data_IF_859801071484
#
_entry.id   IF_859801071484
#
_cell.length_a   1.000
_cell.length_b   1.000
_cell.length_c   1.000
_cell.angle_alpha   90.00
_cell.angle_beta   90.00
_cell.angle_gamma   90.00
#
_symmetry.space_group_name_H-M   'P 1'
#
loop_
_entity.id
_entity.type
_entity.pdbx_description
1 polymer ?
#
# COMPACT_ATOMS: atom_id res chain seq x y z
N UNK A 1 -11.49 -20.09 -9.23
CA UNK A 1 -10.68 -20.29 -10.86
C UNK A 1 -10.13 -18.82 -11.44
N UNK A 2 -11.38 -18.08 -11.47
CA UNK A 2 -10.96 -16.61 -12.29
C UNK A 2 -9.71 -16.05 -11.47
N UNK A 3 -9.00 -15.90 -10.43
CA UNK A 3 -7.86 -14.80 -9.68
C UNK A 3 -6.89 -15.82 -10.27
N UNK A 4 -7.11 -17.11 -10.86
CA UNK A 4 -5.43 -17.66 -10.96
C UNK A 4 -5.37 -17.20 -12.24
N UNK A 5 -6.21 -17.60 -13.68
CA UNK A 5 -6.68 -16.94 -14.58
C UNK A 5 -6.12 -16.00 -14.93
N UNK A 6 -7.13 -14.66 -13.93
CA UNK A 6 -6.34 -13.31 -14.10
C UNK A 6 -5.08 -12.92 -13.83
N UNK A 7 -4.13 -14.08 -12.57
CA UNK A 7 -3.03 -13.82 -12.12
C UNK A 7 -1.95 -14.62 -13.19
N UNK A 8 -2.21 -15.34 -13.86
CA UNK A 8 -1.60 -15.77 -15.09
C UNK A 8 -1.48 -15.28 -16.51
N UNK A 9 -2.59 -14.28 -16.52
CA UNK A 9 -2.55 -13.30 -17.72
C UNK A 9 -1.81 -11.96 -17.77
N UNK A 10 -1.99 -11.94 -16.34
CA UNK A 10 -1.64 -10.10 -15.90
C UNK A 10 -0.20 -10.29 -14.85
N UNK A 11 0.40 -11.10 -14.11
CA UNK A 11 1.17 -11.12 -13.55
C UNK A 11 2.62 -11.12 -14.00
N UNK A 12 3.48 -11.01 -13.03
CA UNK A 12 5.09 -10.95 -13.49
C UNK A 12 5.22 -11.58 -14.20
N UNK A 13 6.51 -12.06 -14.83
CA UNK A 13 7.30 -13.03 -15.48
C UNK A 13 7.47 -14.16 -14.57
N UNK A 14 8.22 -13.79 -13.50
CA UNK A 14 8.25 -15.08 -12.40
C UNK A 14 7.29 -15.16 -11.56
N UNK A 15 6.49 -14.63 -11.26
CA UNK A 15 4.90 -15.46 -11.19
C UNK A 15 4.08 -16.31 -11.88
N UNK A 16 4.03 -15.46 -13.03
CA UNK A 16 3.75 -16.59 -14.42
C UNK A 16 4.44 -18.10 -14.05
N UNK A 17 5.72 -18.20 -13.97
CA UNK A 17 6.69 -19.35 -13.78
C UNK A 17 6.44 -19.82 -12.94
N UNK A 18 6.53 -19.70 -11.60
CA UNK A 18 5.97 -20.07 -10.53
C UNK A 18 4.22 -20.94 -10.51
N UNK A 19 3.19 -19.66 -11.01
CA UNK A 19 1.80 -20.17 -10.52
C UNK A 19 2.05 -21.75 -12.01
N UNK A 20 2.77 -21.09 -13.18
CA UNK A 20 2.85 -22.47 -14.10
C UNK A 20 3.50 -23.65 -13.83
N UNK A 21 5.02 -23.07 -13.07
CA UNK A 21 5.37 -24.55 -12.60
C UNK A 21 4.73 -25.18 -11.37
N UNK A 22 3.58 -24.76 -10.65
CA UNK A 22 2.90 -25.63 -9.65
C UNK A 22 1.80 -26.10 -10.20
N UNK A 23 1.12 -25.85 -11.39
CA UNK A 23 0.23 -26.14 -12.42
C UNK A 23 1.08 -27.06 -13.16
N UNK A 24 1.97 -26.86 -13.36
CA UNK A 24 2.38 -28.05 -14.16
C UNK A 24 3.45 -29.05 -13.81
N UNK A 25 3.84 -29.45 -12.53
CA UNK A 25 4.28 -30.13 -11.58
C UNK A 25 3.00 -30.93 -10.95
N UNK A 26 1.89 -30.83 -10.47
CA UNK A 26 0.88 -31.05 -10.12
C UNK A 26 0.31 -31.74 -11.32
N UNK A 27 0.26 -31.35 -12.44
CA UNK A 27 -0.67 -31.71 -14.32
C UNK A 27 0.51 -33.27 -14.45
N UNK A 28 1.59 -33.29 -14.00
CA UNK A 28 2.04 -33.88 -14.40
C UNK A 28 2.79 -35.17 -13.17
N UNK A 29 2.27 -34.54 -11.72
CA UNK A 29 2.12 -36.00 -10.95
C UNK A 29 1.00 -36.71 -11.26
N UNK A 30 -0.40 -36.07 -11.27
CA UNK A 30 -1.29 -36.97 -11.60
C UNK A 30 -1.21 -37.76 -12.78
N UNK A 31 -0.44 -36.99 -14.00
CA UNK A 31 -0.63 -38.16 -14.63
C UNK A 31 0.27 -39.12 -14.65
N UNK A 32 1.71 -39.39 -14.36
CA UNK A 32 2.38 -40.03 -13.71
C UNK A 32 1.64 -41.57 -12.59
N UNK A 33 1.03 -40.97 -11.61
CA UNK A 33 0.49 -41.61 -11.18
C UNK A 33 -0.63 -42.02 -11.93
N UNK A 34 -1.34 -42.18 -12.32
CA UNK A 34 -2.01 -43.05 -13.37
C UNK A 34 -2.03 -43.80 -14.57
N UNK A 35 -0.86 -43.43 -15.11
CA UNK A 35 -0.16 -44.02 -15.76
C UNK A 35 0.90 -45.16 -15.04
N UNK A 36 1.30 -45.10 -13.99
CA UNK A 36 1.91 -45.89 -13.06
C UNK A 36 0.72 -46.92 -12.68
N UNK A 37 -0.30 -46.84 -12.64
CA UNK A 37 -1.32 -47.77 -11.82
C UNK A 37 -1.41 -48.87 -13.36
N UNK A 38 -1.70 -48.12 -14.14
CA UNK A 38 -2.33 -48.94 -15.53
C UNK A 38 -0.87 -50.05 -15.98
N UNK A 39 -0.04 -49.25 -15.79
CA UNK A 39 1.25 -50.20 -16.23
C UNK A 39 2.20 -51.02 -15.26
N UNK A 40 1.93 -50.66 -13.66
CA UNK A 40 2.46 -51.50 -12.94
C UNK A 40 3.78 -51.18 -12.40
N UNK A 41 4.35 -49.86 -12.85
CA UNK A 41 5.96 -49.60 -12.84
C UNK A 41 5.88 -48.72 -11.64
N UNK A 42 5.72 -49.46 -10.79
CA UNK A 42 6.31 -49.03 -9.40
C UNK A 42 7.47 -47.32 -9.28
N UNK A 43 8.37 -47.56 -9.90
CA UNK A 43 9.21 -46.65 -10.06
C UNK A 43 8.71 -45.14 -10.28
N UNK A 44 7.55 -45.21 -11.47
CA UNK A 44 6.99 -43.77 -11.92
C UNK A 44 5.89 -43.22 -10.93
N UNK A 45 4.98 -44.02 -9.83
CA UNK A 45 4.19 -43.96 -9.01
C UNK A 45 5.19 -42.78 -7.96
N UNK A 46 6.48 -43.61 -7.54
CA UNK A 46 7.62 -42.98 -6.44
C UNK A 46 7.24 -41.36 -7.09
N UNK A 47 7.46 -41.37 -8.47
CA UNK A 47 8.35 -39.87 -8.93
C UNK A 47 7.22 -39.14 -9.30
N UNK A 48 5.68 -39.65 -9.71
CA UNK A 48 4.89 -39.22 -9.15
C UNK A 48 4.20 -38.12 -7.68
N UNK A 49 4.45 -39.11 -7.02
CA UNK A 49 4.07 -38.41 -5.66
C UNK A 49 5.65 -37.38 -5.00
N UNK A 50 6.91 -37.63 -5.48
CA UNK A 50 7.86 -36.34 -5.53
C UNK A 50 7.37 -35.13 -6.07
N UNK A 51 6.99 -35.30 -7.18
CA UNK A 51 6.64 -34.42 -7.86
C UNK A 51 5.67 -33.58 -7.03
N UNK A 52 4.25 -33.93 -6.43
CA UNK A 52 3.84 -34.02 -5.66
C UNK A 52 3.70 -32.98 -4.50
N UNK A 53 4.57 -33.78 -3.90
CA UNK A 53 5.81 -32.86 -2.62
C UNK A 53 6.63 -31.34 -3.16
N UNK A 54 6.90 -31.69 -4.01
CA UNK A 54 7.82 -30.20 -4.41
C UNK A 54 6.50 -29.48 -5.00
N UNK A 55 5.74 -29.58 -5.41
CA UNK A 55 4.82 -28.63 -5.92
C UNK A 55 3.68 -28.13 -4.37
N UNK A 56 3.66 -28.86 -3.53
CA UNK A 56 3.25 -28.64 -2.13
C UNK A 56 4.51 -27.61 -1.77
N UNK A 57 5.52 -27.77 -0.99
CA UNK A 57 6.63 -26.75 -1.16
C UNK A 57 6.60 -25.58 -1.36
N UNK A 58 6.37 -25.36 -2.75
CA UNK A 58 6.37 -24.33 -3.52
C UNK A 58 5.18 -23.59 -3.51
N UNK A 59 4.19 -24.21 -2.92
CA UNK A 59 3.19 -23.81 -2.93
C UNK A 59 3.15 -23.26 -1.19
N UNK A 60 3.11 -23.79 -0.16
CA UNK A 60 3.64 -22.96 1.28
C UNK A 60 4.61 -22.03 1.07
N UNK A 61 5.71 -21.71 0.61
CA UNK A 61 6.81 -21.03 0.56
C UNK A 61 5.63 -19.26 -0.15
N UNK A 62 4.59 -19.60 -0.87
CA UNK A 62 4.07 -18.24 -1.21
C UNK A 62 2.76 -18.46 -0.93
N UNK A 63 2.17 -18.41 0.43
CA UNK A 63 1.02 -18.72 0.75
C UNK A 63 0.89 -16.52 0.57
N UNK A 64 -0.02 -16.95 -0.74
CA UNK A 64 -1.01 -15.06 -0.39
C UNK A 64 -2.08 -15.21 0.47
N UNK A 65 -1.19 -14.76 1.90
CA UNK A 65 -2.40 -14.46 3.05
C UNK A 65 -3.66 -13.64 2.25
N UNK A 66 -4.43 -14.10 2.92
CA UNK A 66 -5.86 -13.85 2.49
C UNK A 66 -6.03 -12.79 4.11
N UNK A 67 -6.27 -11.68 4.28
CA UNK A 67 -6.05 -10.98 5.19
C UNK A 67 -7.80 -10.53 4.85
N UNK A 68 -8.37 -12.05 5.77
CA UNK A 68 -9.60 -11.73 6.41
C UNK A 68 -10.00 -10.99 7.32
N UNK A 69 -10.61 -10.35 7.58
CA UNK A 69 -11.12 -10.01 8.74
C UNK A 69 -12.30 -10.78 9.46
N UNK A 70 -11.89 -12.04 10.01
CA UNK A 70 -12.68 -12.79 11.08
C UNK A 70 -13.12 -11.74 12.48
N UNK A 71 -13.85 -11.26 12.39
CA UNK A 71 -14.55 -10.87 13.62
C UNK A 71 -15.48 -12.09 14.51
N UNK A 72 -14.04 -12.49 15.25
CA UNK A 72 -14.45 -13.97 16.53
C UNK A 72 -14.71 -13.21 17.42
N UNK A 73 -16.27 -12.71 18.09
CA UNK A 73 -16.74 -12.46 18.82
C UNK A 73 -16.45 -13.16 20.08
N UNK A 74 -15.64 -13.61 20.73
CA UNK A 74 -15.24 -14.15 22.09
C UNK A 74 -16.63 -14.29 23.29
N UNK A 75 -17.34 -15.51 23.55
CA UNK A 75 -18.52 -15.23 24.29
C UNK A 75 -18.66 -14.31 26.24
N UNK A 76 -17.21 -13.77 26.64
CA UNK A 76 -17.11 -13.13 27.30
C UNK A 76 -16.79 -11.73 27.97
N UNK A 77 -17.59 -11.20 28.21
CA UNK A 77 -17.45 -9.29 28.00
C UNK A 77 -16.37 -9.37 28.75
N UNK A 78 -15.04 -8.90 28.54
CA UNK A 78 -14.14 -8.07 28.49
C UNK A 78 -13.46 -7.52 27.34
N UNK A 79 -12.90 -6.27 27.51
CA UNK A 79 -12.38 -5.29 26.34
C UNK A 79 -11.16 -5.72 25.91
N UNK A 80 -10.61 -5.90 24.82
CA UNK A 80 -9.06 -4.99 24.93
C UNK A 80 -8.89 -4.58 23.14
N UNK A 81 -8.28 -3.83 23.38
CA UNK A 81 -7.71 -2.56 22.38
C UNK A 81 -7.14 -3.21 21.24
N UNK A 82 -6.93 -2.74 20.23
CA UNK A 82 -6.30 -3.57 19.06
C UNK A 82 -4.77 -3.50 18.72
N UNK A 83 -4.10 -4.90 19.65
CA UNK A 83 -2.49 -4.99 19.01
C UNK A 83 -2.32 -5.80 17.99
N UNK A 84 -1.24 -5.26 17.23
CA UNK A 84 -0.83 -5.52 15.81
C UNK A 84 -0.32 -7.24 16.79
N UNK A 85 -0.75 -8.14 16.10
CA UNK A 85 -0.12 -9.78 15.85
C UNK A 85 0.91 -9.45 14.57
N UNK A 86 2.33 -9.99 15.26
CA UNK A 86 3.47 -10.04 14.50
C UNK A 86 3.49 -11.74 14.27
N UNK A 87 3.84 -12.04 12.76
CA UNK A 87 4.31 -13.21 12.35
C UNK A 87 5.60 -13.46 12.14
N UNK A 88 5.87 -14.58 12.76
CA UNK A 88 7.40 -15.16 12.65
C UNK A 88 7.80 -15.69 11.37
N UNK A 89 8.59 -15.77 10.83
CA UNK A 89 9.56 -16.70 10.17
C UNK A 89 9.61 -18.28 11.18
N UNK A 90 9.15 -19.37 10.31
CA UNK A 90 9.48 -20.79 10.33
C UNK A 90 10.76 -21.23 10.05
N UNK A 91 11.92 -20.59 10.02
CA UNK A 91 12.92 -21.80 9.94
C UNK A 91 12.83 -22.90 10.15
N UNK A 92 13.03 -23.62 9.37
CA UNK A 92 13.09 -24.94 9.34
C UNK A 92 14.76 -26.13 10.24
N UNK A 93 14.26 -26.22 11.39
CA UNK A 93 14.94 -27.12 12.37
C UNK A 93 15.18 -27.96 11.42
N UNK A 94 17.25 -27.78 11.55
CA UNK A 94 17.81 -29.05 11.48
C UNK A 94 19.12 -28.95 12.37
N UNK A 95 18.82 -29.64 13.40
CA UNK A 95 19.87 -30.32 13.97
C UNK A 95 20.24 -31.49 13.89
N UNK A 96 21.69 -32.26 13.41
CA UNK A 96 21.97 -32.63 14.86
C UNK A 96 22.95 -32.78 15.62
N UNK A 97 23.50 -32.95 16.88
CA UNK A 97 24.42 -33.47 18.09
C UNK A 97 25.36 -33.25 18.23
N UNK A 98 25.98 -32.28 19.19
CA UNK A 98 26.83 -32.25 20.38
C UNK A 98 28.29 -33.04 20.27
N UNK A 99 29.24 -32.12 20.24
CA UNK A 99 30.19 -33.19 21.58
C UNK A 99 30.77 -31.75 22.70
N UNK A 100 31.05 -31.72 23.90
CA UNK A 100 31.71 -30.97 24.70
C UNK A 100 32.56 -30.50 24.60
N UNK A 101 33.50 -29.12 25.21
CA UNK A 101 34.72 -28.47 26.27
C UNK A 101 35.79 -28.65 25.59
N UNK A 102 36.46 -27.58 26.22
CA UNK A 102 36.97 -26.59 27.48
C UNK A 102 37.70 -25.40 27.27
N UNK A 103 37.26 -24.25 27.69
CA UNK A 103 38.30 -22.82 28.29
C UNK A 103 39.76 -22.95 27.81
N UNK A 104 39.93 -22.08 27.07
CA UNK A 104 41.11 -21.13 27.92
C UNK A 104 41.19 -19.88 27.22
N UNK A 105 41.27 -18.21 27.83
CA UNK A 105 41.91 -17.25 27.83
C UNK A 105 43.55 -17.15 27.36
N UNK A 106 43.80 -16.19 26.39
CA UNK A 106 45.07 -15.05 26.36
C UNK A 106 45.23 -14.63 25.67
N UNK A 107 45.45 -13.17 25.39
CA UNK A 107 46.30 -12.14 25.33
C UNK A 107 47.41 -13.08 24.60
N UNK A 108 48.11 -11.97 24.24
CA UNK A 108 48.58 -10.73 23.57
C UNK A 108 49.71 -10.95 22.69
N UNK A 109 49.38 -10.08 21.97
CA UNK A 109 51.81 -9.67 21.27
C UNK A 109 51.41 -10.29 19.64
N UNK A 110 52.11 -9.41 18.84
CA UNK A 110 52.02 -8.32 18.24
C UNK A 110 52.72 -8.04 16.86
N UNK A 111 53.31 -7.32 16.32
CA UNK A 111 53.72 -6.90 14.82
C UNK A 111 53.08 -6.89 13.55
N UNK A 112 53.29 -6.72 12.82
CA UNK A 112 53.60 -4.73 12.37
C UNK A 112 53.51 -4.73 11.20
N UNK A 113 52.77 -3.59 10.70
CA UNK A 113 53.44 -2.83 9.22
C UNK A 113 52.08 -2.47 8.77
N UNK A 114 51.54 -0.91 9.26
CA UNK A 114 52.03 0.26 9.32
C UNK A 114 52.05 0.43 7.61
N UNK A 115 51.07 1.79 7.52
CA UNK A 115 51.15 2.67 6.53
C UNK A 115 50.29 3.78 6.85
N UNK A 116 50.56 5.09 7.30
CA UNK A 116 50.25 6.01 7.81
C UNK A 116 48.87 6.85 7.34
N UNK A 117 48.48 7.20 8.37
CA UNK A 117 47.63 8.22 8.69
C UNK A 117 47.88 10.00 8.17
N UNK A 118 46.91 10.49 7.93
CA UNK A 118 46.38 11.08 9.47
C UNK A 118 44.84 12.13 8.89
N UNK A 119 44.10 11.73 10.25
CA UNK A 119 43.58 12.93 10.55
C UNK A 119 42.47 14.39 9.71
N UNK A 120 41.59 15.07 9.37
CA UNK A 120 40.89 15.79 8.94
C UNK A 120 40.01 15.78 10.65
N UNK A 121 40.16 16.84 11.19
CA UNK A 121 39.14 17.60 12.25
C UNK A 121 38.06 17.96 11.44
N UNK A 122 36.98 17.72 12.98
CA UNK A 122 35.41 18.43 12.36
C UNK A 122 35.40 19.82 12.62
N UNK A 123 35.44 20.36 11.63
CA UNK A 123 35.04 21.93 11.70
C UNK A 123 34.15 22.15 11.63
N UNK A 124 32.95 22.63 12.55
CA UNK A 124 31.32 23.07 12.94
C UNK A 124 31.15 24.16 12.45
N UNK A 125 31.57 24.55 11.41
CA UNK A 125 31.27 26.51 11.05
C UNK A 125 30.99 25.84 9.58
N UNK A 126 31.15 25.33 9.24
CA UNK A 126 30.59 24.89 7.72
C UNK A 126 28.87 24.20 7.13
N UNK A 127 28.45 24.34 8.64
CA UNK A 127 27.08 23.99 8.76
C UNK A 127 26.50 25.16 7.58
N UNK A 128 26.48 26.26 8.68
CA UNK A 128 25.81 27.19 8.60
C UNK A 128 25.37 28.03 6.98
N UNK A 129 26.42 27.94 6.21
CA UNK A 129 26.52 27.57 5.20
C UNK A 129 25.33 27.55 3.64
N UNK A 130 25.94 25.53 3.97
CA UNK A 130 25.07 25.04 3.21
C UNK A 130 23.49 24.72 3.24
N UNK A 131 23.01 25.32 4.32
CA UNK A 131 21.66 25.23 4.51
C UNK A 131 20.65 26.55 4.12
N UNK A 132 21.08 27.57 4.18
CA UNK A 132 20.70 28.81 3.49
C UNK A 132 20.82 28.78 2.18
N UNK A 133 22.09 28.25 1.30
CA UNK A 133 21.82 28.08 -0.03
C UNK A 133 20.97 27.04 -0.47
N UNK A 134 21.16 26.02 0.22
CA UNK A 134 20.14 24.09 -0.80
C UNK A 134 18.72 24.94 -0.42
N UNK A 135 18.36 25.84 0.72
CA UNK A 135 17.52 26.45 1.23
C UNK A 135 16.23 27.20 -0.17
N UNK A 136 16.92 28.10 -0.80
CA UNK A 136 16.59 29.29 -1.38
C UNK A 136 16.54 28.87 -2.86
N UNK A 137 17.66 27.74 -3.20
CA UNK A 137 17.42 26.86 -4.36
C UNK A 137 16.13 26.28 -4.98
N UNK A 138 15.74 25.48 -3.54
CA UNK A 138 14.80 24.47 -2.94
C UNK A 138 13.33 25.48 -3.39
N UNK A 139 13.52 26.60 -3.01
CA UNK A 139 12.52 27.64 -2.79
C UNK A 139 11.93 28.20 -4.37
N UNK A 140 13.13 28.60 -5.07
CA UNK A 140 13.11 29.00 -6.35
C UNK A 140 12.24 27.66 -7.78
N UNK A 141 12.51 26.69 -7.09
CA UNK A 141 12.32 25.63 -7.91
C UNK A 141 10.88 24.74 -7.51
N UNK A 142 10.26 25.40 -6.53
CA UNK A 142 9.03 24.82 -6.08
C UNK A 142 8.21 26.07 -6.87
N UNK A 143 8.46 27.36 -7.31
CA UNK A 143 8.27 28.24 -7.77
C UNK A 143 8.12 28.76 -9.67
N UNK A 144 9.14 27.64 -10.15
CA UNK A 144 9.52 27.79 -11.00
C UNK A 144 8.62 27.22 -12.12
N UNK A 145 7.60 27.88 -12.90
CA UNK A 145 6.89 27.33 -14.30
C UNK A 145 7.28 26.54 -14.93
N UNK A 146 8.40 26.51 -15.39
CA UNK A 146 9.27 25.54 -16.66
C UNK A 146 9.96 24.24 -16.10
N UNK A 147 9.80 23.94 -14.56
CA UNK A 147 10.20 23.14 -14.16
C UNK A 147 10.14 21.62 -14.90
N UNK A 148 8.93 21.78 -15.60
CA UNK A 148 8.79 20.31 -16.51
C UNK A 148 9.11 20.25 -18.02
N UNK A 149 9.53 21.10 -18.92
CA UNK A 149 9.52 21.42 -20.24
C UNK A 149 10.72 20.66 -20.49
N UNK A 150 11.94 20.27 -19.81
CA UNK A 150 12.69 19.30 -20.26
C UNK A 150 12.34 18.08 -20.17
N UNK A 151 11.30 17.53 -20.19
CA UNK A 151 10.80 15.69 -20.26
C UNK A 151 10.15 16.30 -21.27
N UNK A 152 10.79 15.59 -22.56
CA UNK A 152 9.93 15.07 -23.72
C UNK A 152 10.02 13.11 -23.39
N UNK A 153 9.00 12.90 -24.21
CA UNK A 153 8.82 11.14 -24.40
C UNK A 153 10.27 10.56 -24.48
N UNK A 154 11.24 10.79 -25.28
CA UNK A 154 12.60 10.20 -25.79
C UNK A 154 13.19 9.85 -24.42
N UNK A 155 13.11 11.33 -23.44
CA UNK A 155 14.03 11.42 -22.46
C UNK A 155 13.75 10.63 -21.49
N UNK A 156 11.61 11.01 -21.07
CA UNK A 156 11.01 9.70 -20.00
C UNK A 156 11.08 8.36 -20.56
N UNK A 157 11.16 7.98 -21.72
CA UNK A 157 11.49 6.76 -21.94
C UNK A 157 12.87 5.89 -21.34
N UNK A 158 13.88 7.08 -22.01
CA UNK A 158 15.02 6.69 -21.24
C UNK A 158 15.30 6.78 -19.78
N UNK A 159 14.61 7.50 -18.73
CA UNK A 159 14.42 7.65 -17.56
C UNK A 159 13.66 6.06 -17.17
N UNK A 160 12.69 5.86 -17.09
CA UNK A 160 11.57 5.02 -17.34
C UNK A 160 12.51 3.40 -17.59
N UNK A 161 13.47 3.66 -18.22
CA UNK A 161 14.42 2.39 -18.81
C UNK A 161 15.39 2.32 -17.37
N UNK A 162 16.37 3.27 -17.33
CA UNK A 162 17.42 3.60 -15.95
C UNK A 162 16.43 3.47 -14.95
N UNK A 163 15.61 3.80 -14.31
CA UNK A 163 15.08 3.51 -12.91
C UNK A 163 14.12 2.17 -12.92
N UNK A 164 14.15 1.08 -14.19
CA UNK A 164 13.39 0.24 -14.07
C UNK A 164 12.17 0.29 -13.55
N UNK A 165 11.28 1.32 -14.19
CA UNK A 165 9.68 1.11 -14.06
C UNK A 165 9.08 0.05 -14.83
N UNK A 166 8.28 -0.29 -14.08
CA UNK A 166 7.25 -1.73 -14.28
C UNK A 166 6.10 -1.19 -15.20
N UNK A 167 6.05 -2.11 -15.93
CA UNK A 167 4.59 -1.87 -17.10
C UNK A 167 3.63 -1.30 -16.19
N UNK A 168 3.26 -1.65 -15.27
CA UNK A 168 1.70 -1.44 -14.05
C UNK A 168 2.06 -0.46 -13.09
N UNK A 169 3.19 0.54 -13.46
CA UNK A 169 3.50 1.57 -13.01
C UNK A 169 1.56 2.41 -12.92
N UNK A 170 1.81 3.07 -12.37
CA UNK A 170 0.66 4.14 -11.79
C UNK A 170 1.17 5.08 -11.99
N UNK A 171 0.29 6.40 -12.13
CA UNK A 171 0.43 8.32 -12.29
C UNK A 171 -0.17 8.63 -10.69
N UNK A 172 0.75 9.65 -10.10
CA UNK A 172 0.41 9.81 -8.91
C UNK A 172 0.56 11.19 -9.20
N UNK A 173 0.16 11.91 -8.21
CA UNK A 173 0.51 13.67 -7.88
C UNK A 173 0.75 13.49 -6.13
N UNK A 174 2.26 13.86 -6.03
CA UNK A 174 2.76 13.97 -4.06
C UNK A 174 2.88 15.44 -4.30
N UNK A 175 1.73 15.58 -2.88
CA UNK A 175 1.24 17.33 -2.84
C UNK A 175 2.49 17.89 -2.18
N UNK A 176 3.15 16.85 -0.92
CA UNK A 176 4.62 17.26 -0.14
C UNK A 176 4.85 15.69 1.02
N UNK A 177 5.94 15.84 0.74
CA UNK A 177 6.65 15.31 2.44
C UNK A 177 8.19 15.94 2.59
N UNK A 178 8.19 16.38 3.88
CA UNK A 178 9.27 16.57 4.42
C UNK A 178 10.37 16.21 4.39
N UNK A 179 10.26 14.68 4.80
CA UNK A 179 11.46 13.56 5.40
C UNK A 179 11.82 13.51 3.76
N UNK A 180 11.50 13.46 2.66
CA UNK A 180 11.91 13.43 1.06
C UNK A 180 11.80 14.88 0.29
N UNK A 181 11.50 16.20 0.80
CA UNK A 181 11.80 17.12 0.12
C UNK A 181 11.49 17.35 -0.69
N UNK A 182 10.00 16.73 -1.19
CA UNK A 182 8.71 16.85 -2.22
C UNK A 182 7.98 17.83 -1.75
N UNK A 183 7.76 18.65 -3.07
CA UNK A 183 6.84 19.66 -2.99
C UNK A 183 5.86 19.34 -4.50
N UNK A 184 4.76 19.32 -4.65
CA UNK A 184 3.92 19.23 -5.71
C UNK A 184 4.34 18.87 -7.20
N UNK A 185 5.04 17.37 -6.68
CA UNK A 185 6.03 16.51 -7.94
C UNK A 185 4.72 15.56 -8.59
N UNK A 186 4.64 15.27 -9.70
CA UNK A 186 4.33 14.17 -10.61
C UNK A 186 5.19 13.12 -10.34
N UNK A 187 4.84 11.82 -10.43
CA UNK A 187 5.48 10.70 -9.77
C UNK A 187 5.07 9.15 -10.40
N UNK A 188 5.74 8.36 -10.70
CA UNK A 188 5.39 7.08 -11.04
C UNK A 188 5.48 6.13 -9.58
N UNK A 189 4.68 5.63 -9.24
CA UNK A 189 4.51 4.44 -8.33
C UNK A 189 4.09 2.90 -8.75
N UNK A 190 4.89 2.00 -8.62
CA UNK A 190 4.69 0.76 -8.72
C UNK A 190 5.07 0.02 -7.52
N UNK A 191 4.95 -1.20 -7.19
CA UNK A 191 5.10 -2.76 -6.42
C UNK A 191 5.97 -3.50 -6.52
N UNK A 192 7.15 -3.87 -6.32
CA UNK A 192 7.85 -5.44 -6.79
C UNK A 192 8.26 -6.12 -5.22
N UNK A 193 7.80 -6.89 -5.07
CA UNK A 193 7.38 -7.81 -4.05
C UNK A 193 7.16 -6.96 -2.47
N UNK A 194 8.25 -6.62 -1.89
CA UNK A 194 8.06 -6.23 -0.70
C UNK A 194 8.53 -4.93 -0.55
N UNK A 195 9.07 -3.95 -1.74
CA UNK A 195 9.30 -2.79 -1.95
C UNK A 195 8.39 -1.63 -2.93
N UNK A 196 7.85 -0.86 -1.96
CA UNK A 196 7.14 0.23 -2.97
C UNK A 196 8.20 0.57 -3.68
N UNK A 197 8.27 1.46 -4.80
CA UNK A 197 9.48 2.35 -5.92
C UNK A 197 8.46 3.21 -6.22
N UNK A 198 8.83 4.41 -6.08
CA UNK A 198 7.79 5.90 -6.48
C UNK A 198 9.27 6.88 -7.02
N UNK A 199 9.02 7.06 -8.61
CA UNK A 199 10.07 7.80 -8.84
C UNK A 199 9.33 9.30 -9.22
N UNK A 200 9.85 9.56 -8.61
CA UNK A 200 10.03 12.11 -8.71
C UNK A 200 10.27 11.95 -10.31
N UNK A 201 9.14 12.76 -10.99
CA UNK A 201 9.57 13.55 -11.95
C UNK A 201 10.24 15.34 -11.47
N UNK A 202 10.99 15.61 -10.89
CA UNK A 202 12.22 16.38 -10.19
C UNK A 202 12.63 16.82 -11.86
N UNK A 203 13.84 18.12 -11.23
CA UNK A 203 14.69 18.77 -12.36
C UNK A 203 16.34 17.12 -12.48
N UNK A 204 16.17 16.83 -11.94
CA UNK A 204 16.99 15.46 -11.46
C UNK A 204 15.82 14.16 -10.83
N UNK A 205 15.43 13.74 -11.93
CA UNK A 205 14.40 12.00 -11.51
C UNK A 205 15.15 11.33 -10.17
N UNK A 206 14.56 11.28 -9.17
CA UNK A 206 15.34 10.32 -7.89
C UNK A 206 13.85 9.95 -8.07
N UNK A 207 14.65 8.47 -7.20
CA UNK A 207 13.27 7.48 -7.13
C UNK A 207 13.67 6.78 -5.76
N UNK A 208 12.58 6.67 -5.19
CA UNK A 208 12.36 6.38 -3.50
C UNK A 208 11.87 4.68 -3.21
N UNK A 209 12.90 4.39 -2.67
CA UNK A 209 12.45 2.95 -1.92
C UNK A 209 11.63 2.89 -0.83
N UNK A 210 10.26 2.19 -0.63
CA UNK A 210 9.91 2.25 0.81
C UNK A 210 9.29 0.84 0.41
N UNK A 211 9.92 0.27 1.67
CA UNK A 211 9.14 -1.52 2.16
C UNK A 211 7.68 -1.11 2.32
N UNK A 212 7.46 -2.08 1.58
CA UNK A 212 5.87 -2.13 1.92
C UNK A 212 4.92 -2.29 3.33
N UNK A 213 6.31 -3.00 3.83
CA UNK A 213 5.68 -3.21 5.50
C UNK A 213 5.24 -2.42 6.23
N UNK A 214 6.36 -1.23 5.92
CA UNK A 214 6.34 0.45 6.38
C UNK A 214 5.02 1.42 6.42
N UNK A 215 3.94 0.75 4.99
CA UNK A 215 2.63 1.51 5.01
C UNK A 215 1.66 0.83 5.35
N UNK A 216 1.56 0.79 6.24
CA UNK A 216 0.02 -0.19 6.79
C UNK A 216 -1.26 0.66 6.21
N UNK A 217 -1.53 2.06 6.47
CA UNK A 217 -3.06 2.32 6.56
C UNK A 217 -2.24 3.58 5.99
N UNK A 218 -3.64 4.09 5.48
CA UNK A 218 -3.74 5.59 4.53
C UNK A 218 -4.60 7.03 6.29
N UNK A 219 -3.60 7.28 6.38
CA UNK A 219 -4.13 8.95 6.91
C UNK A 219 -4.91 9.78 6.18
N UNK A 220 -5.86 10.36 6.98
CA UNK A 220 -6.59 11.83 6.19
C UNK A 220 -6.03 12.85 6.82
N UNK A 221 -5.86 13.76 5.94
CA UNK A 221 -5.35 15.10 6.14
C UNK A 221 -7.16 15.93 5.28
N UNK A 222 -8.13 16.30 5.75
CA UNK A 222 -8.94 16.74 5.23
C UNK A 222 -8.92 18.90 5.48
N UNK A 223 -9.20 19.21 4.97
CA UNK A 223 -9.18 20.82 4.65
C UNK A 223 -7.97 21.59 4.53
N UNK A 224 -6.73 21.28 3.68
CA UNK A 224 -6.00 21.80 3.75
C UNK A 224 -5.90 23.03 3.07
N UNK A 225 -5.88 24.26 3.75
CA UNK A 225 -6.17 25.33 3.12
C UNK A 225 -4.93 25.53 1.91
N UNK A 226 -5.39 26.34 0.83
CA UNK A 226 -5.08 26.44 -0.53
C UNK A 226 -4.85 27.85 -0.91
N UNK A 227 -3.68 28.58 -1.15
CA UNK A 227 -3.72 29.85 -1.97
C UNK A 227 -3.00 29.53 -3.31
N UNK A 228 -4.29 29.80 -4.63
CA UNK A 228 -4.59 29.24 -5.65
C UNK A 228 -3.05 30.08 -6.52
N UNK A 229 -2.50 31.23 -5.88
CA UNK A 229 -1.48 31.90 -6.55
C UNK A 229 -0.44 31.26 -6.45
N UNK A 230 0.46 30.17 -5.29
CA UNK A 230 1.21 29.38 -5.27
C UNK A 230 1.13 28.03 -5.37
N UNK A 231 -0.45 27.33 -5.67
CA UNK A 231 -0.36 25.88 -5.68
C UNK A 231 0.12 25.48 -7.20
N UNK A 232 0.75 24.56 -7.96
CA UNK A 232 1.14 23.68 -8.72
C UNK A 232 1.41 24.70 -10.02
N UNK A 233 2.19 25.80 -9.73
CA UNK A 233 2.44 26.90 -10.37
C UNK A 233 3.12 25.93 -11.75
N UNK A 234 3.99 24.89 -11.94
CA UNK A 234 4.48 23.98 -12.86
C UNK A 234 3.38 23.79 -13.83
N UNK A 235 2.17 23.34 -13.09
CA UNK A 235 0.91 22.83 -14.07
C UNK A 235 0.51 24.01 -14.92
N UNK A 236 0.44 25.55 -14.34
CA UNK A 236 -0.38 25.83 -15.30
C UNK A 236 0.14 26.06 -16.64
N UNK A 237 1.50 26.00 -17.21
CA UNK A 237 1.67 25.50 -18.72
C UNK A 237 1.77 24.15 -19.11
N UNK A 238 1.53 24.16 -20.44
CA UNK A 238 0.93 22.70 -20.94
C UNK A 238 2.40 21.97 -21.27
N UNK A 239 2.56 20.86 -21.40
CA UNK A 239 3.85 20.16 -21.87
C UNK A 239 3.41 18.95 -21.49
N UNK A 240 4.00 17.65 -21.95
CA UNK A 240 4.15 16.61 -21.52
C UNK A 240 3.14 15.82 -20.58
N UNK A 241 4.04 16.07 -19.30
CA UNK A 241 4.44 16.25 -18.11
C UNK A 241 2.80 16.93 -17.36
N UNK A 242 2.73 18.09 -17.76
CA UNK A 242 1.11 18.39 -17.06
C UNK A 242 0.36 17.80 -17.55
N UNK A 243 -0.43 17.60 -18.87
CA UNK A 243 -0.61 17.06 -20.08
C UNK A 243 -1.47 15.50 -19.28
N UNK A 244 -0.49 14.52 -19.18
CA UNK A 244 -0.31 13.69 -18.10
C UNK A 244 -0.68 13.24 -17.10
N UNK A 245 -0.33 14.17 -16.08
CA UNK A 245 -0.51 14.05 -14.66
C UNK A 245 -1.62 15.45 -14.02
N UNK A 246 -2.29 16.06 -15.16
CA UNK A 246 -3.23 16.88 -14.67
C UNK A 246 -4.65 16.29 -14.34
N UNK A 247 -5.11 14.79 -14.14
CA UNK A 247 -5.95 14.40 -13.88
C UNK A 247 -6.22 14.23 -12.56
N UNK A 248 -4.58 13.75 -11.86
CA UNK A 248 -4.25 13.39 -10.88
C UNK A 248 -3.88 14.65 -9.89
N UNK A 249 -4.74 15.90 -10.03
CA UNK A 249 -4.22 16.98 -9.81
C UNK A 249 -5.58 17.12 -8.09
N UNK A 250 -5.53 18.11 -7.44
CA UNK A 250 -6.36 18.15 -6.26
C UNK A 250 -7.58 18.16 -6.37
N UNK A 251 -8.63 17.85 -6.12
CA UNK A 251 -9.96 18.56 -6.07
C UNK A 251 -10.26 19.72 -4.54
N UNK A 252 -10.68 21.23 -5.10
CA UNK A 252 -10.53 22.10 -4.47
C UNK A 252 -12.03 22.45 -4.18
N UNK A 253 -12.32 22.20 -2.70
CA UNK A 253 -13.70 23.16 -2.39
C UNK A 253 -14.16 23.93 -1.70
N UNK A 254 -14.96 25.12 -1.38
CA UNK A 254 -15.19 26.22 -0.19
C UNK A 254 -14.77 25.49 1.22
N UNK A 255 -14.31 26.53 1.92
CA UNK A 255 -13.70 26.21 3.48
C UNK A 255 -15.52 26.27 3.83
N UNK A 256 -15.61 25.33 4.91
CA UNK A 256 -17.15 25.52 5.51
C UNK A 256 -17.59 26.24 6.35
N UNK A 257 -16.16 26.87 6.97
CA UNK A 257 -16.67 28.54 7.82
C UNK A 257 -17.09 29.41 6.76
N UNK A 258 -18.42 29.58 8.05
CA UNK A 258 -19.35 30.95 6.51
C UNK A 258 -18.39 31.84 6.56
N UNK A 259 -18.75 32.71 4.98
CA UNK A 259 -18.05 33.80 4.97
C UNK A 259 -16.36 33.80 4.75
N UNK A 260 -15.68 32.54 4.77
CA UNK A 260 -14.34 32.52 4.82
C UNK A 260 -14.01 31.80 3.11
N UNK A 261 -13.53 32.98 2.35
CA UNK A 261 -13.28 32.60 0.76
C UNK A 261 -12.87 31.71 0.57
N UNK A 262 -11.66 30.90 1.77
CA UNK A 262 -10.52 29.98 1.43
C UNK A 262 -11.03 28.83 0.60
N UNK A 263 -10.04 28.41 -0.70
CA UNK A 263 -10.02 27.01 -0.80
C UNK A 263 -9.66 25.81 -0.04
N UNK A 264 -9.77 24.97 -0.01
CA UNK A 264 -9.51 23.91 0.43
C UNK A 264 -9.16 22.48 0.11
N UNK A 265 -8.02 21.56 0.02
CA UNK A 265 -8.23 20.57 0.02
C UNK A 265 -8.10 19.82 0.64
N UNK A 266 -8.37 18.44 0.40
CA UNK A 266 -7.90 16.70 0.89
C UNK A 266 -6.76 15.99 0.29
N UNK A 267 -5.99 15.84 1.23
CA UNK A 267 -5.02 15.00 1.34
C UNK A 267 -4.87 13.58 1.93
N UNK A 268 -4.25 12.65 1.49
CA UNK A 268 -4.17 11.86 2.63
C UNK A 268 -2.70 11.07 2.42
N UNK A 269 -2.10 10.43 3.86
CA UNK A 269 -0.64 10.72 3.70
C UNK A 269 -0.61 9.09 3.96
N UNK A 270 0.41 8.54 3.77
CA UNK A 270 1.35 7.20 3.31
C UNK A 270 2.80 7.74 4.02
N UNK A 271 3.62 6.15 4.50
CA UNK A 271 4.81 6.57 5.49
C UNK A 271 5.54 7.43 4.74
N UNK A 272 6.56 7.98 5.29
CA UNK A 272 5.96 8.19 6.97
C UNK A 272 5.02 9.58 6.81
N UNK A 273 4.98 10.34 5.39
CA UNK A 273 4.76 11.61 5.41
C UNK A 273 4.64 12.30 3.96
N UNK A 274 4.39 10.86 3.15
CA UNK A 274 3.80 11.57 1.71
C UNK A 274 2.58 11.83 1.70
N UNK A 275 2.20 12.76 1.69
CA UNK A 275 0.71 13.50 1.02
C UNK A 275 0.71 13.32 -0.35
N UNK A 276 -0.69 12.40 -0.52
CA UNK A 276 -0.93 12.63 -2.03
C UNK A 276 -2.50 12.75 -1.71
N UNK A 277 -2.79 12.96 -3.55
CA UNK A 277 -3.97 14.22 -3.96
C UNK A 277 -5.20 12.48 -3.67
N UNK A 278 -6.21 13.30 -3.54
CA UNK A 278 -7.87 12.81 -3.81
C UNK A 278 -7.43 11.74 -5.00
N UNK A 279 -7.21 12.56 -6.06
CA UNK A 279 -7.28 11.75 -7.41
C UNK A 279 -6.35 11.21 -7.50
N UNK A 280 -5.27 10.77 -6.27
CA UNK A 280 -4.10 10.08 -7.10
C UNK A 280 -4.79 8.39 -5.95
N UNK A 281 -4.91 8.90 -4.73
CA UNK A 281 -4.94 7.90 -3.85
C UNK A 281 -5.61 6.63 -3.70
N UNK A 282 -6.79 6.71 -4.42
CA UNK A 282 -7.68 5.56 -5.23
C UNK A 282 -6.72 4.47 -5.68
N UNK A 283 -5.93 4.77 -6.66
CA UNK A 283 -4.95 3.79 -7.14
C UNK A 283 -3.47 3.49 -6.58
N UNK A 284 -3.22 4.01 -5.35
CA UNK A 284 -2.51 3.52 -4.28
C UNK A 284 -2.85 2.78 -3.37
N UNK A 285 -3.77 2.85 -3.22
CA UNK A 285 -5.13 2.29 -2.29
C UNK A 285 -5.14 0.91 -2.73
N UNK A 286 -5.62 0.88 -4.52
CA UNK A 286 -5.85 -0.71 -5.08
C UNK A 286 -4.14 -1.15 -5.66
N UNK A 287 -3.03 -0.83 -5.97
CA UNK A 287 -1.86 -1.08 -6.02
C UNK A 287 -1.26 -1.73 -4.78
N UNK A 288 -1.66 -1.07 -4.01
CA UNK A 288 -0.92 -1.45 -2.61
C UNK A 288 -2.21 -2.51 -1.65
N UNK A 289 -2.93 -2.49 -1.60
CA UNK A 289 -3.85 -3.11 -1.04
C UNK A 289 -4.43 -2.62 0.46
N UNK A 290 -4.43 -0.90 0.91
CA UNK A 290 -4.00 -0.27 1.95
C UNK A 290 -5.83 -0.20 2.15
N UNK A 291 -6.16 0.17 3.66
CA UNK A 291 -7.28 0.30 4.42
C UNK A 291 -7.42 1.46 4.44
N UNK A 292 -8.47 2.07 4.30
CA UNK A 292 -8.86 3.58 4.77
C UNK A 292 -9.40 3.45 6.04
N UNK A 293 -9.12 4.04 6.97
CA UNK A 293 -10.03 4.54 8.05
C UNK A 293 -9.73 5.70 8.45
N UNK A 294 -10.47 7.28 8.69
CA UNK A 294 -10.20 7.76 8.96
C UNK A 294 -10.09 8.04 10.58
N UNK A 295 -9.28 8.89 11.38
CA UNK A 295 -9.10 9.36 12.68
C UNK A 295 -10.16 10.53 13.02
N UNK A 296 -10.90 10.45 13.60
CA UNK A 296 -11.90 11.04 13.86
C UNK A 296 -13.11 11.02 14.56
N UNK A 297 -13.96 11.25 15.04
CA UNK A 297 -15.06 11.65 16.58
C UNK A 297 -15.92 10.19 15.79
N UNK A 298 -16.22 9.77 14.82
CA UNK A 298 -16.67 8.84 14.48
C UNK A 298 -16.17 7.40 14.47
N UNK A 299 -15.25 7.25 14.03
CA UNK A 299 -14.49 6.29 13.76
C UNK A 299 -14.07 5.67 15.45
N UNK A 300 -13.36 6.72 16.21
CA UNK A 300 -12.87 6.82 17.57
C UNK A 300 -13.96 6.61 18.58
N UNK A 301 -15.19 6.82 18.09
CA UNK A 301 -16.31 6.59 18.85
C UNK A 301 -16.45 4.87 19.41
N UNK A 302 -16.28 4.80 20.28
CA UNK A 302 -17.17 3.38 21.42
C UNK A 302 -18.44 2.81 20.81
N UNK A 303 -19.08 3.96 20.30
CA UNK A 303 -20.64 3.70 20.27
C UNK A 303 -21.29 3.30 19.17
N UNK A 304 -20.27 3.70 18.00
CA UNK A 304 -20.48 3.17 16.76
C UNK A 304 -19.68 1.53 16.74
N UNK A 305 -20.24 0.66 15.91
CA UNK A 305 -19.40 -0.68 15.71
C UNK A 305 -18.59 -0.48 14.31
N UNK A 306 -18.11 -1.42 14.09
CA UNK A 306 -17.74 -1.69 12.98
C UNK A 306 -18.02 -1.19 11.84
N UNK A 307 -19.10 -2.23 11.83
CA UNK A 307 -19.84 -2.00 10.26
C UNK A 307 -20.14 -0.53 9.83
N UNK A 308 -20.90 0.58 11.06
CA UNK A 308 -20.59 1.83 10.66
C UNK A 308 -19.99 2.86 10.73
N UNK A 309 -18.50 2.49 11.12
CA UNK A 309 -17.41 2.96 10.27
C UNK A 309 -16.84 2.63 9.17
N UNK A 310 -17.17 1.76 8.69
CA UNK A 310 -16.56 1.19 7.56
C UNK A 310 -17.16 1.52 6.77
N UNK A 311 -18.59 1.78 6.93
CA UNK A 311 -19.64 2.23 6.00
C UNK A 311 -19.53 3.89 5.88
N UNK A 312 -19.24 4.29 6.96
CA UNK A 312 -18.48 5.45 6.87
C UNK A 312 -17.42 6.07 6.31
N UNK A 313 -16.49 5.15 6.31
CA UNK A 313 -15.09 5.75 5.73
C UNK A 313 -14.83 5.26 3.97
N UNK A 314 -16.08 4.87 3.83
CA UNK A 314 -16.52 4.44 1.95
C UNK A 314 -16.84 5.58 1.84
N UNK A 315 -17.92 6.12 2.22
CA UNK A 315 -18.84 7.29 2.25
C UNK A 315 -17.42 8.88 2.09
N UNK A 316 -16.56 8.54 3.07
CA UNK A 316 -15.86 9.38 3.09
C UNK A 316 -15.42 9.76 2.04
N UNK A 317 -14.31 8.34 1.55
CA UNK A 317 -13.83 8.11 0.08
C UNK A 317 -14.66 8.81 -0.98
N UNK A 318 -15.90 8.50 -1.21
CA UNK A 318 -17.36 8.60 -2.37
C UNK A 318 -17.60 10.62 -2.54
N UNK A 319 -17.58 10.85 -1.19
CA UNK A 319 -17.48 12.27 -1.46
C UNK A 319 -16.82 13.17 -1.60
N UNK A 320 -15.03 12.84 -1.51
CA UNK A 320 -13.97 13.12 -1.70
C UNK A 320 -13.75 12.73 -3.38
N UNK A 321 -14.58 11.84 -3.95
CA UNK A 321 -14.47 11.51 -5.50
C UNK A 321 -13.25 10.18 -5.61
N UNK A 322 -12.81 9.82 -4.45
CA UNK A 322 -12.26 8.61 -4.57
C UNK A 322 -12.46 7.77 -5.08
N UNK A 323 -13.88 7.27 -4.73
CA UNK A 323 -14.77 5.86 -5.01
C UNK A 323 -15.86 7.20 -6.25
N UNK A 324 -16.01 6.13 -7.20
CA UNK A 324 -17.10 6.46 -7.82
C UNK A 324 -18.51 5.88 -7.23
N UNK A 325 -19.57 6.27 -7.60
CA UNK A 325 -20.73 5.51 -7.15
C UNK A 325 -20.86 4.35 -6.58
N UNK A 326 -20.42 3.51 -7.96
CA UNK A 326 -20.62 2.16 -8.06
C UNK A 326 -19.66 1.32 -7.01
N UNK A 327 -18.09 2.05 -6.87
CA UNK A 327 -17.72 1.64 -5.89
C UNK A 327 -17.96 1.62 -4.56
N UNK A 328 -19.04 2.83 -4.36
CA UNK A 328 -19.39 3.02 -3.11
C UNK A 328 -20.41 1.89 -2.55
N UNK A 329 -21.52 2.15 -3.74
CA UNK A 329 -22.71 0.99 -3.35
C UNK A 329 -21.84 -0.45 -3.45
N UNK A 330 -20.61 -1.23 -4.17
CA UNK A 330 -20.46 -2.52 -4.09
C UNK A 330 -19.73 -2.43 -2.91
N UNK A 331 -18.77 -1.44 -2.09
CA UNK A 331 -18.49 -1.66 -1.02
C UNK A 331 -19.42 -1.30 0.40
N UNK A 332 -20.81 -0.64 0.08
CA UNK A 332 -22.00 -0.83 0.98
C UNK A 332 -22.65 -2.01 1.19
N UNK A 333 -22.46 -2.58 -0.08
CA UNK A 333 -23.52 -3.57 -0.45
C UNK A 333 -22.66 -4.93 0.69
N UNK A 334 -21.30 -5.07 0.07
CA UNK A 334 -20.36 -6.20 0.81
C UNK A 334 -20.35 -5.86 2.39
N UNK A 335 -20.38 -4.63 2.76
CA UNK A 335 -20.40 -4.58 4.55
C UNK A 335 -22.05 -4.96 4.67
N UNK A 336 -22.61 -4.21 4.18
CA UNK A 336 -23.54 -4.59 5.24
C UNK A 336 -24.14 -5.67 4.87
N UNK A 337 -24.02 -6.99 4.14
CA UNK A 337 -24.20 -8.08 3.14
C UNK A 337 -23.61 -9.47 4.89
N UNK A 338 -21.91 -8.56 5.00
CA UNK A 338 -20.96 -9.55 5.82
C UNK A 338 -21.75 -9.13 7.41
N UNK A 339 -22.31 -7.77 7.52
CA UNK A 339 -23.24 -7.40 9.07
C UNK A 339 -24.49 -8.49 8.77
N UNK A 340 -24.84 -9.29 7.80
CA UNK A 340 -26.21 -10.01 7.83
C UNK A 340 -26.16 -11.75 8.64
N UNK A 341 -24.61 -11.66 8.66
CA UNK A 341 -23.91 -13.10 8.76
C UNK A 341 -23.12 -12.88 10.24
N UNK A 342 -23.00 -11.77 10.68
CA UNK A 342 -22.58 -11.37 11.82
C UNK A 342 -23.33 -11.79 13.09
N UNK A 343 -22.38 -12.12 14.18
CA UNK A 343 -22.75 -12.54 15.34
C UNK A 343 -22.84 -11.32 16.18
N UNK A 344 -24.09 -10.55 16.11
CA UNK A 344 -24.39 -9.00 16.82
C UNK A 344 -25.72 -9.15 17.28
N UNK A 345 -26.31 -8.81 18.90
CA UNK A 345 -27.28 -8.64 19.27
C UNK A 345 -28.45 -8.14 18.26
N UNK A 346 -29.75 -8.49 18.85
CA UNK A 346 -30.87 -7.50 17.44
C UNK A 346 -30.48 -6.53 17.51
N UNK A 347 -30.83 -5.40 18.68
CA UNK A 347 -30.70 -4.01 19.03
C UNK A 347 -29.77 -3.39 17.99
N UNK A 348 -28.36 -4.26 18.41
CA UNK A 348 -27.33 -3.40 17.37
C UNK A 348 -27.12 -3.46 16.42
N UNK A 349 -27.64 -4.26 15.36
CA UNK A 349 -27.96 -4.39 14.00
C UNK A 349 -28.90 -3.41 14.07
N UNK A 350 -29.82 -3.22 14.05
CA UNK A 350 -31.63 -2.59 13.79
C UNK A 350 -31.06 -1.13 14.07
N UNK A 351 -29.98 -0.40 15.58
CA UNK A 351 -29.18 0.59 15.66
C UNK A 351 -28.38 1.53 14.61
N UNK A 352 -27.72 0.23 14.43
CA UNK A 352 -26.97 0.35 13.17
C UNK A 352 -27.33 1.01 11.69
N UNK A 353 -28.25 0.15 11.51
CA UNK A 353 -28.70 0.60 10.07
C UNK A 353 -29.44 2.06 10.12
N UNK A 354 -30.16 2.25 11.37
CA UNK A 354 -30.79 3.32 11.90
C UNK A 354 -29.91 4.64 12.08
N UNK A 355 -28.64 4.39 12.23
CA UNK A 355 -27.42 5.14 12.30
C UNK A 355 -27.16 5.42 10.80
N UNK A 356 -27.11 4.88 10.57
CA UNK A 356 -26.88 5.11 8.81
C UNK A 356 -27.44 6.16 7.87
N UNK A 357 -28.88 5.17 8.29
CA UNK A 357 -29.71 6.25 7.40
C UNK A 357 -29.97 7.58 7.74
N UNK A 358 -29.86 7.80 9.14
CA UNK A 358 -30.05 9.59 10.02
C UNK A 358 -28.62 10.03 9.67
N UNK A 359 -27.61 9.29 9.14
CA UNK A 359 -26.35 9.87 8.75
C UNK A 359 -26.31 10.08 7.18
N UNK A 360 -27.32 9.81 6.54
CA UNK A 360 -27.62 9.97 5.05
C UNK A 360 -26.42 9.07 4.02
N UNK A 361 -26.32 8.15 4.68
CA UNK A 361 -25.33 6.83 3.93
C UNK A 361 -25.74 5.77 2.83
N UNK A 362 -27.24 5.53 3.92
CA UNK A 362 -27.76 4.70 2.91
C UNK A 362 -29.38 5.00 2.90
N UNK A 363 -30.43 4.19 2.12
CA UNK A 363 -31.64 5.01 2.15
C UNK A 363 -32.99 3.85 2.99
N UNK A 364 -33.69 4.42 3.42
CA UNK A 364 -34.56 3.73 4.39
C UNK A 364 -34.84 2.30 3.73
N UNK A 365 -35.16 2.31 2.48
CA UNK A 365 -35.84 1.38 1.79
C UNK A 365 -34.21 0.67 1.71
N UNK A 366 -33.23 0.95 1.81
CA UNK A 366 -32.49 -0.01 1.87
C UNK A 366 -32.28 -0.80 3.17
N UNK A 367 -31.89 0.12 4.03
CA UNK A 367 -32.00 -0.37 5.21
C UNK A 367 -33.63 -1.60 5.95
N UNK A 368 -34.10 -1.13 5.53
CA UNK A 368 -35.60 -1.84 5.49
C UNK A 368 -34.91 -3.85 4.73
N UNK A 369 -34.68 -3.43 3.33
CA UNK A 369 -34.35 -4.89 2.89
C UNK A 369 -33.42 -5.43 3.55
N UNK A 370 -32.29 -5.20 4.45
CA UNK A 370 -31.23 -5.93 5.21
C UNK A 370 -31.90 -6.16 6.27
N UNK A 371 -32.81 -5.64 7.13
CA UNK A 371 -33.72 -6.12 8.51
C UNK A 371 -34.70 -7.36 7.87
N UNK A 372 -35.21 -7.27 6.74
CA UNK A 372 -35.62 -8.61 6.55
C UNK A 372 -35.07 -9.59 6.31
N UNK A 373 -34.03 -9.30 5.86
CA UNK A 373 -32.89 -10.45 5.08
C UNK A 373 -31.50 -11.25 6.22
N UNK A 374 -31.96 -10.63 7.45
CA UNK A 374 -31.10 -11.35 8.42
C UNK A 374 -31.21 -12.08 9.18
N UNK A 375 -30.07 -13.03 9.32
CA UNK A 375 -30.00 -14.23 9.51
C UNK A 375 -29.31 -14.87 10.41
#
# INVERSE_FOLDING_TARGET
MGRIWNALRYGDAETRKCIGSVILFSVIGVVLIVVAGLTGMFNLFILGMISGVVAIIISQTFTLVEDDFVAEVDSQGSKDSVRSVSVKRNGVSGQPAKSDKKKKASEEDNADDADENPDEDFDEDAKKHSEEDESADTEEEKKDPDRFEHYDKSKLRKIKKKFHVKKDHRAIIIDRSDKYKIHECPAFIWRVHNKVSILLLEKEPRKIVIPRELIKHVDYNPGVRVDKATEYVAFKKENLITSTFSPYLPDYHPSRVKNDPSRMKNLYKIYPDINITNNSIGTVMDLLYLNFMPKDKYTTSDKLNGFFKRVYAANVLYKDKVYTINDYKDEVEKILGEMTYAKMPEKEYDFTLDSLVKAHMISTEYADYYKEHRK
#
